data_IF_659907905616
#
_entry.id   IF_659907905616
#
_cell.length_a   1.000
_cell.length_b   1.000
_cell.length_c   1.000
_cell.angle_alpha   90.00
_cell.angle_beta   90.00
_cell.angle_gamma   90.00
#
_symmetry.space_group_name_H-M   'P 1'
#
loop_
_entity.id
_entity.type
_entity.pdbx_description
1 polymer ?
#
# COMPACT_ATOMS: atom_id res chain seq x y z
N UNK A 1 -9.59 -7.39 -17.72
CA UNK A 1 -10.24 -9.11 -17.35
C UNK A 1 -10.95 -8.70 -16.26
N UNK A 2 -11.75 -9.91 -15.91
CA UNK A 2 -12.86 -9.82 -14.87
C UNK A 2 -12.55 -11.16 -13.86
N UNK A 3 -11.89 -11.43 -12.84
CA UNK A 3 -12.11 -12.62 -12.21
C UNK A 3 -13.15 -12.55 -11.34
N UNK A 4 -13.85 -14.03 -11.19
CA UNK A 4 -15.08 -14.08 -9.85
C UNK A 4 -14.34 -14.97 -8.89
N UNK A 5 -14.36 -14.15 -7.92
CA UNK A 5 -14.47 -15.03 -6.53
C UNK A 5 -14.65 -16.37 -6.05
N UNK A 6 -14.03 -17.00 -5.46
CA UNK A 6 -15.33 -17.85 -4.54
C UNK A 6 -16.80 -17.78 -4.35
N UNK A 7 -16.84 -16.52 -3.75
CA UNK A 7 -18.17 -16.07 -3.33
C UNK A 7 -18.92 -15.69 -4.62
N UNK A 8 -18.64 -15.66 -5.15
CA UNK A 8 -19.57 -15.65 -6.68
C UNK A 8 -19.45 -13.97 -7.04
N UNK A 9 -18.44 -13.02 -6.56
CA UNK A 9 -18.09 -11.65 -6.99
C UNK A 9 -17.18 -11.08 -8.04
N UNK A 10 -17.87 -10.90 -8.98
CA UNK A 10 -17.49 -10.34 -9.91
C UNK A 10 -16.58 -9.85 -9.79
N UNK A 11 -14.86 -9.85 -9.78
CA UNK A 11 -13.97 -8.07 -9.32
C UNK A 11 -13.30 -8.19 -10.83
N UNK A 12 -13.44 -7.01 -11.17
CA UNK A 12 -13.21 -6.45 -12.39
C UNK A 12 -11.90 -6.20 -12.33
N UNK A 13 -10.74 -6.48 -12.72
CA UNK A 13 -9.79 -6.26 -12.70
C UNK A 13 -9.06 -5.17 -13.59
N UNK A 14 -8.38 -4.00 -12.59
CA UNK A 14 -8.27 -2.89 -13.95
C UNK A 14 -7.21 -2.89 -14.99
N UNK A 15 -7.33 -2.46 -15.78
CA UNK A 15 -6.85 -2.56 -17.17
C UNK A 15 -5.50 -1.98 -16.78
N UNK A 16 -5.59 -0.90 -15.82
CA UNK A 16 -4.30 0.00 -15.80
C UNK A 16 -3.18 -0.61 -14.67
N UNK A 17 -1.41 -0.82 -15.17
CA UNK A 17 -1.03 -1.23 -14.45
C UNK A 17 -0.66 -0.74 -12.74
N UNK A 18 0.03 -1.40 -11.96
CA UNK A 18 0.85 -0.80 -10.72
C UNK A 18 1.28 0.30 -10.80
N UNK A 19 1.48 0.52 -11.63
CA UNK A 19 2.31 2.17 -12.00
C UNK A 19 1.51 3.22 -12.12
N UNK A 20 0.66 3.17 -12.92
CA UNK A 20 -0.55 4.43 -12.55
C UNK A 20 -1.44 4.39 -11.23
N UNK A 21 -1.43 3.57 -10.72
CA UNK A 21 -2.23 3.43 -9.55
C UNK A 21 -0.59 4.06 -8.29
N UNK A 22 0.28 3.93 -8.80
CA UNK A 22 1.37 5.19 -8.21
C UNK A 22 1.53 5.78 -8.16
N UNK A 23 1.50 6.92 -9.17
CA UNK A 23 1.07 8.15 -9.86
C UNK A 23 -0.28 8.25 -9.37
N UNK A 24 -1.56 8.17 -9.26
CA UNK A 24 -2.48 8.64 -8.53
C UNK A 24 -2.74 8.84 -7.16
N UNK A 25 -1.86 7.93 -6.07
CA UNK A 25 -1.04 7.60 -4.93
C UNK A 25 -0.23 9.22 -4.67
N UNK A 26 0.72 9.17 -5.76
CA UNK A 26 1.62 10.14 -5.70
C UNK A 26 0.88 11.25 -5.69
N UNK A 27 0.19 11.91 -6.72
CA UNK A 27 -0.19 13.19 -7.32
C UNK A 27 -1.52 13.50 -6.29
N UNK A 28 -2.22 12.45 -5.34
CA UNK A 28 -3.17 12.70 -3.99
C UNK A 28 -2.81 12.92 -3.53
N UNK A 29 -1.81 11.79 -2.45
CA UNK A 29 -1.28 12.00 -1.02
C UNK A 29 0.12 12.28 -1.23
N UNK A 30 0.65 12.02 -1.78
CA UNK A 30 2.28 12.73 -1.50
C UNK A 30 2.31 14.07 -2.00
N UNK A 31 2.34 14.32 -3.51
CA UNK A 31 2.31 15.23 -4.30
C UNK A 31 3.64 16.10 -3.47
N UNK A 32 3.41 17.34 -2.37
CA UNK A 32 4.37 18.42 -1.96
C UNK A 32 5.07 18.18 -0.72
N UNK A 33 4.55 17.02 -0.39
CA UNK A 33 4.99 16.75 1.65
C UNK A 33 5.98 15.39 1.49
N UNK A 34 7.08 16.31 2.05
CA UNK A 34 8.23 15.02 1.60
C UNK A 34 8.27 13.99 2.27
N UNK A 35 7.95 14.33 3.60
CA UNK A 35 7.34 13.68 4.98
C UNK A 35 6.51 12.45 4.43
N UNK A 36 5.53 12.60 3.70
CA UNK A 36 4.47 11.66 3.00
C UNK A 36 5.14 10.24 1.82
N UNK A 37 6.07 11.38 1.27
CA UNK A 37 7.00 10.68 0.02
C UNK A 37 7.44 9.81 0.69
N UNK A 38 8.61 9.68 1.66
CA UNK A 38 9.21 9.33 2.06
C UNK A 38 8.30 7.52 2.97
N UNK A 39 7.15 7.93 3.37
CA UNK A 39 6.68 7.10 3.74
C UNK A 39 6.06 5.96 2.93
N UNK A 40 5.65 6.62 1.94
CA UNK A 40 5.45 6.04 0.19
C UNK A 40 6.40 5.22 -0.52
N UNK A 41 7.14 5.59 -0.32
CA UNK A 41 8.88 5.16 -0.75
C UNK A 41 8.89 3.75 0.31
N UNK A 42 8.73 3.80 1.50
CA UNK A 42 9.30 2.69 2.37
C UNK A 42 7.79 1.51 2.25
N UNK A 43 6.57 2.44 1.89
CA UNK A 43 5.15 1.02 1.57
C UNK A 43 5.78 0.34 0.36
N UNK A 44 6.37 1.03 -0.77
CA UNK A 44 6.91 0.69 -1.92
C UNK A 44 7.69 -0.58 -2.07
N UNK A 45 9.10 -0.03 -1.35
CA UNK A 45 9.62 -1.05 -0.63
C UNK A 45 9.33 -2.60 -0.06
N UNK A 46 8.43 -2.14 0.64
CA UNK A 46 7.41 -3.19 1.94
C UNK A 46 6.84 -4.23 1.06
N UNK A 47 5.67 -3.66 -0.10
CA UNK A 47 4.39 -4.50 -0.87
C UNK A 47 5.16 -4.40 -2.00
N UNK A 48 5.88 -3.63 -2.72
CA UNK A 48 6.23 -4.08 -4.41
C UNK A 48 7.36 -4.58 -4.32
N UNK A 49 8.19 -4.14 -3.67
CA UNK A 49 9.46 -4.96 -3.64
C UNK A 49 9.95 -6.12 -2.75
N UNK A 50 9.08 -6.56 -1.87
CA UNK A 50 9.07 -7.63 -0.94
C UNK A 50 10.30 -7.25 0.41
N UNK A 51 10.82 -5.80 0.88
CA UNK A 51 11.81 -5.89 1.30
C UNK A 51 11.49 -5.97 2.68
N UNK A 52 12.18 -6.61 3.44
CA UNK A 52 12.62 -6.87 4.79
C UNK A 52 12.83 -5.48 5.79
N UNK A 53 11.57 -5.51 6.93
CA UNK A 53 11.98 -4.30 8.05
C UNK A 53 12.63 -3.64 7.94
N UNK A 54 13.97 -4.74 8.43
CA UNK A 54 15.29 -4.26 8.95
C UNK A 54 16.35 -3.48 7.94
N UNK A 55 16.35 -4.49 6.37
CA UNK A 55 16.35 -3.82 5.25
C UNK A 55 16.10 -2.33 5.20
N UNK A 56 14.75 -1.95 4.91
CA UNK A 56 14.23 -0.64 4.68
C UNK A 56 14.77 0.04 6.27
N UNK A 57 14.87 -0.22 7.64
CA UNK A 57 14.97 0.52 8.64
C UNK A 57 16.61 1.16 8.36
N UNK A 58 17.14 0.49 7.92
CA UNK A 58 19.06 0.37 7.71
C UNK A 58 18.88 1.47 6.86
N UNK A 59 18.19 1.18 5.50
CA UNK A 59 18.43 2.29 4.03
C UNK A 59 17.69 3.53 4.79
N UNK A 60 16.71 3.99 5.75
CA UNK A 60 16.27 5.09 5.78
C UNK A 60 16.85 5.87 7.11
N UNK A 61 17.49 4.65 7.90
CA UNK A 61 18.03 4.95 9.33
C UNK A 61 17.19 5.07 10.18
N UNK A 62 16.10 4.36 10.77
CA UNK A 62 15.10 4.40 11.56
C UNK A 62 15.41 2.85 12.13
N UNK A 63 14.76 2.91 13.73
CA UNK A 63 14.45 1.35 13.49
C UNK A 63 13.69 0.69 13.33
N UNK A 64 13.38 -0.53 13.52
CA UNK A 64 12.12 -1.46 13.04
C UNK A 64 10.85 -1.17 13.46
N UNK A 65 10.69 -0.73 14.52
CA UNK A 65 9.26 -0.50 15.61
C UNK A 65 8.93 1.33 14.73
N UNK A 66 9.37 2.26 14.59
CA UNK A 66 9.15 3.57 13.61
C UNK A 66 9.04 3.05 12.13
N UNK A 67 9.66 2.17 11.74
CA UNK A 67 9.13 1.88 9.96
C UNK A 67 7.99 0.91 10.27
N UNK A 68 7.45 0.23 11.22
CA UNK A 68 5.88 -0.26 11.12
C UNK A 68 5.58 0.60 11.51
N UNK A 69 5.29 1.23 12.32
CA UNK A 69 4.51 2.71 13.20
C UNK A 69 3.92 3.44 11.65
N UNK A 70 5.15 3.79 10.71
CA UNK A 70 4.66 4.80 9.46
C UNK A 70 4.18 3.87 8.71
N UNK A 71 4.46 2.61 8.49
CA UNK A 71 3.70 1.81 7.44
C UNK A 71 2.22 2.02 7.72
N UNK A 72 2.34 0.96 9.26
CA UNK A 72 0.51 1.09 9.61
C UNK A 72 -0.03 2.52 9.50
N UNK A 73 0.55 3.78 9.78
CA UNK A 73 -0.24 4.82 9.58
C UNK A 73 -0.91 5.16 8.34
N UNK A 74 0.82 5.01 6.95
CA UNK A 74 0.22 5.53 5.46
C UNK A 74 -0.87 4.39 5.14
N UNK A 75 -1.08 3.11 5.27
CA UNK A 75 -1.57 2.00 5.25
C UNK A 75 -3.25 2.67 5.34
N UNK A 76 -3.70 2.55 6.90
CA UNK A 76 -4.64 3.71 7.74
C UNK A 76 -4.79 5.16 6.42
N UNK A 77 -4.05 5.79 6.09
CA UNK A 77 -4.05 7.14 5.67
C UNK A 77 -4.74 6.80 4.28
N UNK A 78 -4.10 5.94 3.27
CA UNK A 78 -4.48 5.66 2.61
C UNK A 78 -5.84 4.97 2.08
N UNK A 79 -5.79 4.17 3.28
CA UNK A 79 -7.85 3.47 3.20
C UNK A 79 -8.51 4.94 3.28
N UNK A 80 -7.71 5.71 4.51
CA UNK A 80 -8.64 6.77 4.46
C UNK A 80 -9.56 7.67 3.35
N UNK A 81 -8.92 7.59 2.69
CA UNK A 81 -8.49 8.74 1.75
C UNK A 81 -8.97 8.09 0.29
N UNK A 82 -8.90 6.88 -0.14
CA UNK A 82 -8.74 6.01 -1.64
C UNK A 82 -9.65 5.10 -1.53
N UNK A 83 -10.83 4.64 -2.01
CA UNK A 83 -12.45 3.58 -1.99
C UNK A 83 -11.18 2.65 -1.89
N UNK A 84 -11.81 1.05 -1.64
CA UNK A 84 -11.14 -0.02 -2.17
C UNK A 84 -11.00 -0.54 -3.35
N UNK A 85 -11.89 0.50 -4.04
CA UNK A 85 -11.56 -0.23 -5.98
C UNK A 85 -10.31 0.68 -6.32
N UNK A 86 -10.31 1.42 -5.48
CA UNK A 86 -8.72 2.49 -6.09
C UNK A 86 -7.78 1.87 -5.40
N UNK A 87 -7.69 1.39 -3.83
CA UNK A 87 -6.25 0.88 -3.29
C UNK A 87 -5.98 -0.42 -4.04
N UNK A 88 -7.17 -1.17 -4.97
CA UNK A 88 -6.57 -2.43 -5.59
C UNK A 88 -4.82 -2.85 -6.16
N UNK A 89 -4.08 -3.25 -5.39
CA UNK A 89 -2.59 -3.23 -5.73
C UNK A 89 -1.79 -2.77 -4.59
N UNK A 90 -1.90 -2.05 -3.36
CA UNK A 90 -1.74 -2.18 -1.88
C UNK A 90 -2.33 -3.70 -1.32
N UNK A 91 -1.29 -4.28 -1.31
CA UNK A 91 -1.77 -5.70 -1.00
C UNK A 91 -2.64 -5.56 0.63
N UNK A 92 -3.85 -6.49 0.68
CA UNK A 92 -4.84 -6.08 1.40
C UNK A 92 -4.01 -7.59 2.52
N UNK A 93 -2.82 -6.97 3.20
CA UNK A 93 -2.27 -8.33 3.90
C UNK A 93 -3.81 -8.79 4.85
N UNK A 94 -3.26 -10.18 4.41
CA UNK A 94 -4.00 -11.32 5.12
C UNK A 94 -4.94 -11.30 6.48
N UNK A 95 -4.76 -10.25 7.24
CA UNK A 95 -5.27 -9.87 8.80
C UNK A 95 -6.79 -9.93 9.00
N UNK A 96 -7.44 -10.36 8.16
CA UNK A 96 -9.37 -10.37 7.86
C UNK A 96 -9.58 -10.91 7.79
N UNK A 97 -9.18 -12.23 8.12
CA UNK A 97 -9.14 -13.84 7.99
C UNK A 97 -10.38 -14.21 9.57
N UNK A 98 -9.30 -13.72 10.81
CA UNK A 98 -9.27 -14.20 11.73
C UNK A 98 -10.06 -13.84 12.75
N UNK A 99 -11.76 -12.91 11.99
CA UNK A 99 -12.72 -12.83 12.93
C UNK A 99 -13.80 -12.90 12.26
N UNK A 100 -14.08 -14.20 12.31
CA UNK A 100 -15.63 -14.86 12.43
C UNK A 100 -15.32 -16.46 12.94
#
# INVERSE_FOLDING_TARGET
MSMIRPNGQKVVLPRSGTEQQWDLIFIHYAKTDLQKWRYLAMLALKESAGWPLDGIGNVFDHPKGHISRCLAQVKRELRARFSAQERCGVAESEDEFLAA
#
